data_IF_799010900886
#
_entry.id   IF_799010900886
#
_cell.length_a   1.000
_cell.length_b   1.000
_cell.length_c   1.000
_cell.angle_alpha   90.00
_cell.angle_beta   90.00
_cell.angle_gamma   90.00
#
_symmetry.space_group_name_H-M   'P 1'
#
loop_
_entity.id
_entity.type
_entity.pdbx_description
1 polymer ?
#
# COMPACT_ATOMS: atom_id res chain seq x y z
N UNK A 1 3.58 -10.74 -7.26
CA UNK A 1 4.17 -10.15 -5.84
C UNK A 1 3.31 -8.62 -5.87
N UNK A 2 2.99 -8.28 -5.18
CA UNK A 2 2.52 -6.60 -4.72
C UNK A 2 3.16 -5.84 -5.63
N UNK A 3 4.52 -5.95 -6.35
CA UNK A 3 4.82 -4.31 -6.97
C UNK A 3 4.79 -4.68 -8.59
N UNK A 4 4.33 -5.82 -8.80
CA UNK A 4 3.75 -6.32 -10.40
C UNK A 4 2.06 -5.30 -9.98
N UNK A 5 1.61 -5.75 -9.45
CA UNK A 5 0.08 -5.16 -9.06
C UNK A 5 0.15 -3.75 -8.82
N UNK A 6 1.14 -3.10 -8.70
CA UNK A 6 1.33 -1.49 -8.26
C UNK A 6 1.92 -1.26 -9.68
N UNK A 7 2.65 -1.86 -10.44
CA UNK A 7 3.13 -1.35 -11.77
C UNK A 7 1.74 -1.51 -12.90
N UNK A 8 0.59 -2.11 -12.44
CA UNK A 8 -0.77 -2.10 -13.23
C UNK A 8 -1.62 -1.05 -12.66
N UNK A 9 -1.50 -0.53 -11.41
CA UNK A 9 -2.18 0.50 -10.73
C UNK A 9 -1.70 2.08 -11.33
N UNK A 10 -0.42 1.85 -11.71
CA UNK A 10 -0.21 3.16 -12.15
C UNK A 10 -0.75 3.77 -13.44
N UNK A 11 -1.04 2.36 -14.16
CA UNK A 11 -1.30 2.54 -15.73
C UNK A 11 -2.85 2.72 -15.66
N UNK A 12 -4.00 2.37 -14.54
CA UNK A 12 -5.20 2.54 -13.82
C UNK A 12 -5.16 4.30 -13.49
N UNK A 13 -4.01 4.88 -12.68
CA UNK A 13 -3.60 6.52 -12.76
C UNK A 13 -3.36 7.07 -14.25
N UNK A 14 -2.80 6.21 -14.97
CA UNK A 14 -2.75 7.38 -16.56
C UNK A 14 -4.59 7.58 -16.82
N UNK A 15 -4.75 5.87 -17.21
CA UNK A 15 -6.21 6.19 -17.91
C UNK A 15 -7.02 7.07 -17.68
N UNK A 16 -6.98 6.87 -16.04
CA UNK A 16 -8.08 7.87 -15.58
C UNK A 16 -7.83 9.38 -14.57
N UNK A 17 -6.84 9.70 -14.47
CA UNK A 17 -6.64 11.02 -13.89
C UNK A 17 -7.72 11.94 -14.05
N UNK A 18 -8.05 12.04 -15.34
CA UNK A 18 -9.10 12.82 -15.76
C UNK A 18 -10.58 13.15 -15.25
N UNK A 19 -10.72 11.62 -14.46
CA UNK A 19 -12.11 11.45 -13.79
C UNK A 19 -12.00 11.15 -12.26
N UNK A 20 -11.10 10.85 -11.71
CA UNK A 20 -10.74 10.33 -10.33
C UNK A 20 -9.20 10.61 -9.91
N UNK A 21 -9.66 10.88 -8.56
CA UNK A 21 -8.52 11.16 -7.62
C UNK A 21 -8.04 9.35 -7.15
N UNK A 22 -6.29 9.38 -6.82
CA UNK A 22 -5.83 8.44 -6.63
C UNK A 22 -5.32 8.25 -5.14
N UNK A 23 -5.22 7.01 -4.03
CA UNK A 23 -4.86 7.53 -3.31
C UNK A 23 -4.00 5.95 -2.64
N UNK A 24 -2.72 5.45 -2.18
CA UNK A 24 -2.37 4.37 -2.06
C UNK A 24 -1.44 4.60 -0.58
N UNK A 25 -2.65 3.94 0.19
CA UNK A 25 -2.41 3.69 1.77
C UNK A 25 -1.62 2.41 2.17
N UNK A 26 0.39 2.71 2.40
CA UNK A 26 0.86 1.75 2.70
C UNK A 26 0.61 1.00 4.37
N UNK A 27 0.18 -0.41 4.08
CA UNK A 27 -0.01 -0.86 5.09
C UNK A 27 0.79 -1.91 5.87
N UNK A 28 0.25 -2.64 6.80
CA UNK A 28 1.34 -3.54 7.75
C UNK A 28 1.74 -4.65 6.58
N UNK A 29 3.06 -5.29 6.92
CA UNK A 29 3.88 -6.25 6.30
C UNK A 29 2.68 -7.71 6.14
N UNK A 30 2.25 -7.86 5.34
CA UNK A 30 1.02 -9.73 4.68
C UNK A 30 2.66 -10.98 5.43
N UNK A 31 3.82 -10.53 4.95
CA UNK A 31 4.88 -11.69 4.46
C UNK A 31 6.29 -10.63 5.68
N UNK A 32 6.08 -10.47 6.84
CA UNK A 32 7.73 -10.44 7.27
C UNK A 32 8.66 -10.84 6.82
N UNK A 33 9.65 -10.53 6.99
CA UNK A 33 10.79 -11.40 7.25
C UNK A 33 11.60 -11.84 8.44
N UNK A 34 10.77 -11.07 9.56
CA UNK A 34 11.18 -11.74 11.13
C UNK A 34 10.01 -12.46 11.18
N UNK A 35 8.80 -12.73 10.22
CA UNK A 35 7.67 -13.60 10.74
C UNK A 35 7.54 -14.88 9.88
N UNK A 36 6.10 -15.29 9.07
CA UNK A 36 6.42 -16.31 7.99
C UNK A 36 6.70 -15.32 6.81
N UNK A 37 7.52 -15.97 6.09
CA UNK A 37 7.79 -15.09 4.77
C UNK A 37 8.32 -15.94 3.93
N UNK A 38 8.18 -15.23 2.65
CA UNK A 38 8.28 -16.27 1.28
C UNK A 38 9.62 -15.79 0.90
N UNK A 39 10.45 -16.88 0.50
CA UNK A 39 11.89 -16.97 -0.24
C UNK A 39 11.93 -16.11 -0.97
N UNK A 40 11.39 -15.59 -1.64
CA UNK A 40 11.34 -14.21 -3.03
C UNK A 40 10.71 -13.13 -2.39
N UNK A 41 10.20 -12.48 -1.27
CA UNK A 41 9.73 -11.26 -1.41
C UNK A 41 10.97 -10.68 -0.90
N UNK A 42 10.40 -9.15 -0.88
CA UNK A 42 11.27 -7.70 -0.28
C UNK A 42 11.48 -8.20 0.96
N UNK A 43 12.76 -8.01 1.31
CA UNK A 43 13.26 -8.31 2.87
C UNK A 43 12.65 -6.98 4.18
N UNK A 44 11.36 -6.97 4.27
CA UNK A 44 11.23 -5.48 5.52
C UNK A 44 10.43 -6.81 6.95
N UNK A 45 11.06 -6.16 7.47
CA UNK A 45 10.73 -6.57 9.10
C UNK A 45 9.30 -6.22 9.47
N UNK A 46 8.41 -6.54 10.48
CA UNK A 46 7.21 -5.98 11.11
C UNK A 46 7.97 -4.46 11.26
N UNK A 47 7.25 -3.47 11.10
CA UNK A 47 7.56 -2.26 11.58
C UNK A 47 6.78 -1.83 12.80
N UNK A 48 8.08 -2.01 13.96
CA UNK A 48 7.48 -1.34 15.50
C UNK A 48 6.81 0.19 15.74
N UNK A 49 7.30 0.62 14.71
CA UNK A 49 6.56 2.29 14.85
C UNK A 49 6.98 2.79 13.70
N UNK A 50 6.02 3.76 13.68
CA UNK A 50 5.62 4.73 11.93
C UNK A 50 7.10 4.99 11.70
N UNK A 51 8.03 5.23 12.01
CA UNK A 51 9.21 5.63 11.29
C UNK A 51 10.15 4.21 10.15
N UNK A 52 9.49 3.32 11.07
CA UNK A 52 9.58 2.00 9.97
C UNK A 52 8.76 1.54 9.42
N UNK A 53 7.88 2.17 9.04
CA UNK A 53 6.42 1.75 8.11
C UNK A 53 6.82 3.47 7.16
N UNK A 54 7.15 4.19 7.31
CA UNK A 54 7.29 5.26 6.81
C UNK A 54 8.89 4.65 5.95
N UNK A 55 9.98 4.32 6.40
CA UNK A 55 10.81 3.66 5.46
C UNK A 55 10.39 2.50 4.54
N UNK A 56 9.97 1.49 5.29
CA UNK A 56 9.18 0.85 3.89
C UNK A 56 8.21 1.37 3.09
N UNK A 57 7.56 2.39 3.32
CA UNK A 57 6.64 3.09 2.54
C UNK A 57 7.56 4.06 1.67
N UNK A 58 8.89 4.03 1.07
CA UNK A 58 9.96 4.58 0.34
C UNK A 58 9.88 3.59 -1.02
N UNK A 59 9.94 2.34 -0.78
CA UNK A 59 10.76 1.57 -1.56
C UNK A 59 8.98 1.80 -2.83
N UNK A 60 7.90 2.36 -2.38
CA UNK A 60 6.42 2.29 -3.31
C UNK A 60 7.43 3.85 -4.00
N UNK A 61 7.51 4.92 -3.42
CA UNK A 61 8.35 6.35 -3.95
C UNK A 61 9.14 6.16 -4.87
N UNK A 62 10.20 5.00 -4.56
CA UNK A 62 11.12 4.72 -5.46
C UNK A 62 10.58 4.25 -7.07
N UNK A 63 9.52 4.36 -7.41
CA UNK A 63 9.06 3.13 -8.67
C UNK A 63 7.98 4.49 -8.93
N UNK A 64 8.23 5.70 -8.80
CA UNK A 64 7.44 7.10 -8.96
C UNK A 64 6.06 6.75 -9.22
N UNK A 65 5.21 7.01 -8.21
CA UNK A 65 3.75 6.66 -7.90
C UNK A 65 3.29 8.22 -8.59
N UNK A 66 2.12 8.36 -9.20
CA UNK A 66 1.32 9.31 -9.69
C UNK A 66 0.49 9.74 -8.96
N UNK A 67 0.47 9.33 -7.77
CA UNK A 67 -0.69 9.80 -6.92
C UNK A 67 0.03 9.61 -5.28
N UNK A 68 -0.54 10.36 -4.29
CA UNK A 68 -0.28 10.32 -3.25
C UNK A 68 0.07 8.64 -2.51
N UNK A 69 1.07 8.73 -1.97
CA UNK A 69 1.60 7.39 -0.75
C UNK A 69 1.19 7.88 0.75
N UNK A 70 0.45 7.47 1.65
CA UNK A 70 0.14 7.91 2.87
C UNK A 70 0.50 6.43 3.45
N UNK A 71 0.96 6.31 5.23
CA UNK A 71 0.80 5.09 5.49
C UNK A 71 -0.52 5.18 6.43
N UNK A 72 -0.77 4.14 6.61
CA UNK A 72 -1.89 3.79 7.93
C UNK A 72 -0.81 3.63 9.35
N UNK A 73 -2.18 4.20 9.85
CA UNK A 73 -1.60 4.43 11.62
C UNK A 73 -0.67 2.93 12.14
N UNK A 74 -0.34 3.29 13.18
CA UNK A 74 0.43 1.73 13.87
C UNK A 74 -0.67 1.03 14.77
N UNK A 75 -2.27 1.82 14.93
CA UNK A 75 -3.29 0.81 14.76
C UNK A 75 -3.71 0.36 14.05
N UNK A 76 -3.36 0.11 12.65
CA UNK A 76 -4.02 -0.58 11.37
C UNK A 76 -5.44 0.02 10.88
N UNK A 77 -5.74 0.94 11.21
CA UNK A 77 -7.08 1.29 11.53
C UNK A 77 -7.80 1.61 10.03
N UNK A 78 -6.99 2.00 9.45
CA UNK A 78 -7.78 1.89 7.74
C UNK A 78 -7.56 0.08 7.57
N UNK A 79 -6.78 -0.64 7.57
CA UNK A 79 -6.13 -1.91 7.40
C UNK A 79 -7.77 -2.85 7.70
N UNK A 80 -8.18 -2.38 9.27
CA UNK A 80 -8.79 -2.77 10.09
C UNK A 80 -10.35 -2.44 9.27
N UNK A 81 -11.05 -1.36 9.34
CA UNK A 81 -12.00 -0.64 8.61
C UNK A 81 -12.46 -0.93 7.12
N UNK A 82 -11.37 -1.34 6.17
CA UNK A 82 -11.41 -1.83 4.62
C UNK A 82 -10.74 -3.12 4.86
N UNK A 83 -10.82 -4.23 5.65
CA UNK A 83 -10.13 -5.67 5.08
C UNK A 83 -9.09 -5.66 4.65
N UNK A 84 -8.10 -4.61 4.89
CA UNK A 84 -7.33 -4.25 3.37
C UNK A 84 -6.01 -5.68 3.11
N UNK A 85 -5.83 -6.52 4.31
CA UNK A 85 -4.66 -7.49 4.52
C UNK A 85 -5.25 -8.81 3.06
N UNK A 86 -3.99 -9.07 2.41
CA UNK A 86 -2.58 -8.69 1.96
C UNK A 86 -2.28 -7.30 1.60
N UNK A 87 -3.59 -6.94 0.69
CA UNK A 87 -3.84 -5.91 -0.07
C UNK A 87 -5.54 -6.07 -0.75
N UNK A 88 -5.58 -4.34 -1.27
CA UNK A 88 -7.33 -4.51 -1.83
C UNK A 88 -7.34 -3.45 -1.97
N UNK A 89 -8.16 -2.88 -3.05
CA UNK A 89 -8.73 -2.06 -3.93
C UNK A 89 -9.87 -2.31 -3.22
N UNK A 90 -10.12 -0.15 -3.23
CA UNK A 90 -11.44 0.31 -3.38
C UNK A 90 -11.65 1.71 -4.38
N UNK A 91 -12.92 2.40 -4.78
CA UNK A 91 -13.50 3.06 -5.54
C UNK A 91 -13.90 3.84 -4.47
N UNK A 92 -14.08 5.40 -4.22
CA UNK A 92 -15.23 5.39 -2.95
C UNK A 92 -15.35 6.79 -3.94
N UNK A 93 -16.88 7.07 -3.71
CA UNK A 93 -17.77 7.62 -4.84
C UNK A 93 -19.21 8.34 -3.52
N UNK A 94 -19.04 9.91 -3.39
CA UNK A 94 -19.70 10.40 -2.22
C UNK A 94 -19.89 9.70 -1.08
N UNK A 95 -18.89 8.89 -0.94
CA UNK A 95 -18.82 8.32 0.80
C UNK A 95 -19.45 6.75 0.68
N UNK A 96 -19.15 6.52 -0.29
CA UNK A 96 -19.68 4.80 -0.39
C UNK A 96 -18.42 4.15 -1.04
N UNK A 97 -18.73 3.00 -0.84
CA UNK A 97 -17.75 1.85 -1.46
C UNK A 97 -18.68 1.16 -2.26
#
# INVERSE_FOLDING_TARGET
>A
SFLFKFDQFKRLIEDFSAIADFLVIYIEEAHASDGWAFKNNVVIKNHRNLQDRLQAAHLLLDRSPRCPVVVDTMKNQSSQLYAALPDRLYVLQEGRI
#
